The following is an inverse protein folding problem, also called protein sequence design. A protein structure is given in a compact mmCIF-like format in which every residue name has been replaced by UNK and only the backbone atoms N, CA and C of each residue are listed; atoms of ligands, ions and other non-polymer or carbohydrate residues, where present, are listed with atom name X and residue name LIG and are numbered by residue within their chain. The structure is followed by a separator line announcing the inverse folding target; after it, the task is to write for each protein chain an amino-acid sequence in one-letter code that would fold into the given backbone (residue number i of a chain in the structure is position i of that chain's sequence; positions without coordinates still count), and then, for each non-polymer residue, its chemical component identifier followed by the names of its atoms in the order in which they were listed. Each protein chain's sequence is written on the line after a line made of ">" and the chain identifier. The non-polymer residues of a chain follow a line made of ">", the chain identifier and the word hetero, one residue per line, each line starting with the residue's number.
data_IF_954115413193
#
_entry.id   IF_954115413193
#
_cell.length_a   1.000
_cell.length_b   1.000
_cell.length_c   1.000
_cell.angle_alpha   90.00
_cell.angle_beta   90.00
_cell.angle_gamma   90.00
#
_symmetry.space_group_name_H-M   'P 1'
#
loop_
_entity.id
_entity.type
_entity.pdbx_description
1 polymer ?
#
# COMPACT_ATOMS: atom_id res chain seq x y z
N UNK A 1 -27.08 -61.50 -52.54
CA UNK A 1 -28.17 -61.52 -51.63
C UNK A 1 -27.95 -62.28 -50.23
N UNK A 2 -26.70 -62.45 -49.85
CA UNK A 2 -26.25 -63.27 -49.01
C UNK A 2 -26.52 -62.59 -47.29
N UNK A 3 -27.14 -61.62 -46.99
CA UNK A 3 -26.71 -60.97 -46.00
C UNK A 3 -28.26 -60.31 -45.44
N UNK A 4 -29.34 -60.74 -45.90
CA UNK A 4 -30.81 -60.18 -45.12
C UNK A 4 -31.27 -60.76 -43.96
N UNK A 5 -31.53 -59.86 -43.27
CA UNK A 5 -32.33 -60.55 -42.69
C UNK A 5 -33.68 -60.54 -42.38
N UNK A 6 -34.54 -61.36 -42.69
CA UNK A 6 -36.10 -62.09 -42.95
C UNK A 6 -36.69 -62.02 -40.94
N UNK A 7 -37.67 -61.25 -41.50
CA UNK A 7 -38.48 -60.51 -40.35
C UNK A 7 -39.89 -61.70 -41.06
N UNK A 8 -40.73 -62.32 -40.39
CA UNK A 8 -41.92 -62.44 -40.63
C UNK A 8 -43.06 -62.61 -39.50
N UNK A 9 -43.86 -61.98 -40.06
CA UNK A 9 -45.04 -61.27 -38.97
C UNK A 9 -46.48 -61.79 -38.76
N UNK A 10 -47.17 -62.25 -38.52
CA UNK A 10 -48.58 -62.35 -38.45
C UNK A 10 -49.25 -62.52 -37.11
N UNK A 11 -50.45 -61.90 -36.89
CA UNK A 11 -51.72 -61.85 -36.12
C UNK A 11 -52.40 -62.48 -36.03
N UNK A 12 -52.94 -64.09 -35.20
CA UNK A 12 -53.37 -64.83 -35.20
C UNK A 12 -54.20 -64.76 -34.23
N UNK A 13 -55.77 -64.97 -34.52
CA UNK A 13 -57.24 -64.71 -33.88
C UNK A 13 -58.03 -65.69 -34.34
N UNK A 14 -59.18 -65.85 -33.07
CA UNK A 14 -60.12 -66.69 -33.44
C UNK A 14 -61.02 -65.88 -34.70
N UNK A 15 -62.03 -66.58 -35.05
CA UNK A 15 -62.80 -65.68 -35.62
C UNK A 15 -63.91 -64.45 -35.32
N UNK A 16 -64.15 -64.90 -34.11
CA UNK A 16 -64.69 -63.98 -32.80
C UNK A 16 -63.96 -63.08 -32.31
N UNK A 17 -63.12 -63.13 -32.74
CA UNK A 17 -61.93 -61.66 -32.30
C UNK A 17 -61.20 -62.03 -31.01
N UNK A 18 -61.29 -63.38 -30.49
CA UNK A 18 -60.65 -63.92 -29.43
C UNK A 18 -59.14 -64.13 -29.74
N UNK A 19 -58.57 -63.76 -28.43
CA UNK A 19 -56.64 -63.99 -28.71
C UNK A 19 -56.56 -65.59 -28.44
N UNK A 20 -55.95 -66.36 -29.54
CA UNK A 20 -55.52 -67.65 -29.52
C UNK A 20 -53.89 -68.03 -28.22
N UNK A 21 -54.60 -68.43 -27.09
CA UNK A 21 -53.73 -68.61 -25.91
C UNK A 21 -52.32 -69.53 -26.33
N UNK A 22 -52.68 -70.16 -27.12
CA UNK A 22 -51.55 -71.02 -27.34
C UNK A 22 -51.30 -72.12 -29.04
N UNK A 23 -50.26 -71.43 -29.96
CA UNK A 23 -50.50 -72.21 -31.33
C UNK A 23 -49.32 -72.69 -31.61
N UNK A 24 -49.20 -73.99 -32.56
CA UNK A 24 -47.91 -74.27 -32.80
C UNK A 24 -47.99 -73.70 -34.75
N UNK A 25 -47.08 -73.10 -35.44
CA UNK A 25 -47.15 -72.81 -36.40
C UNK A 25 -45.69 -72.81 -37.08
N UNK A 26 -45.87 -73.33 -38.31
CA UNK A 26 -44.96 -73.61 -39.09
C UNK A 26 -44.74 -72.36 -40.43
N UNK A 27 -43.45 -71.73 -40.50
CA UNK A 27 -43.39 -71.33 -41.97
C UNK A 27 -42.83 -72.48 -43.22
N UNK A 28 -43.34 -72.31 -43.99
CA UNK A 28 -43.06 -73.19 -45.09
C UNK A 28 -42.50 -72.44 -46.51
N UNK A 29 -41.47 -73.02 -47.19
CA UNK A 29 -41.05 -71.91 -48.69
C UNK A 29 -41.37 -72.87 -49.47
N UNK A 30 -41.69 -72.42 -51.03
CA UNK A 30 -42.02 -73.11 -51.85
C UNK A 30 -40.46 -73.14 -52.54
N UNK A 31 -39.91 -74.64 -52.69
CA UNK A 31 -38.73 -74.73 -53.36
C UNK A 31 -39.05 -75.38 -54.38
N UNK A 32 -38.34 -74.59 -55.46
CA UNK A 32 -38.32 -74.48 -56.87
C UNK A 32 -37.88 -75.65 -57.85
N UNK A 33 -36.17 -76.07 -56.66
CA UNK A 33 -35.45 -77.70 -57.38
C UNK A 33 -36.31 -78.72 -56.73
N UNK A 34 -37.11 -78.60 -55.63
CA UNK A 34 -37.61 -79.57 -54.93
C UNK A 34 -39.22 -79.78 -55.79
N UNK A 35 -39.80 -78.73 -56.14
CA UNK A 35 -41.31 -78.60 -56.58
C UNK A 35 -42.17 -78.96 -55.33
N UNK A 36 -41.77 -78.60 -54.09
CA UNK A 36 -42.49 -78.87 -53.24
C UNK A 36 -42.53 -78.00 -51.82
N UNK A 37 -42.99 -77.78 -50.71
CA UNK A 37 -43.10 -77.09 -49.89
C UNK A 37 -41.95 -77.56 -49.02
N UNK A 38 -40.96 -76.76 -48.52
CA UNK A 38 -40.17 -77.11 -47.49
C UNK A 38 -40.11 -76.44 -46.40
N UNK A 39 -39.88 -76.83 -45.08
CA UNK A 39 -39.75 -76.32 -43.53
C UNK A 39 -38.96 -75.16 -43.65
N UNK A 40 -39.30 -73.71 -42.97
CA UNK A 40 -38.59 -72.91 -42.57
C UNK A 40 -38.06 -73.09 -41.25
N UNK A 41 -38.96 -72.86 -40.97
CA UNK A 41 -38.93 -72.90 -38.93
C UNK A 41 -40.68 -72.91 -38.52
N UNK A 42 -40.35 -73.45 -37.21
CA UNK A 42 -41.66 -74.00 -36.92
C UNK A 42 -41.73 -73.50 -35.12
N UNK A 43 -42.32 -72.77 -34.34
CA UNK A 43 -42.53 -71.58 -33.46
C UNK A 43 -44.26 -71.94 -33.10
N UNK A 44 -44.01 -72.39 -31.85
CA UNK A 44 -45.54 -72.15 -30.74
C UNK A 44 -45.75 -70.36 -30.56
N UNK A 45 -46.86 -70.23 -30.90
CA UNK A 45 -46.93 -68.59 -30.21
C UNK A 45 -47.63 -68.94 -28.88
N UNK A 46 -47.27 -67.87 -28.33
CA UNK A 46 -48.60 -66.99 -26.97
C UNK A 46 -49.38 -65.75 -27.18
N UNK A 47 -50.72 -65.53 -27.11
CA UNK A 47 -51.10 -64.40 -26.94
C UNK A 47 -51.02 -64.33 -28.57
N UNK A 48 -51.35 -64.95 -29.57
CA UNK A 48 -51.90 -65.02 -30.75
C UNK A 48 -50.66 -63.67 -32.08
N UNK A 49 -49.55 -63.66 -31.22
CA UNK A 49 -48.27 -62.70 -31.78
C UNK A 49 -47.08 -64.11 -32.34
N UNK A 50 -47.18 -64.33 -34.27
CA UNK A 50 -46.21 -64.24 -34.67
C UNK A 50 -45.21 -63.64 -34.95
N UNK A 51 -43.82 -64.01 -34.67
CA UNK A 51 -42.78 -63.35 -35.03
C UNK A 51 -41.42 -64.05 -35.28
N UNK A 52 -41.21 -64.39 -36.57
CA UNK A 52 -39.96 -65.08 -36.84
C UNK A 52 -38.87 -64.40 -37.28
N UNK A 53 -37.37 -64.52 -36.65
CA UNK A 53 -36.69 -63.88 -37.47
C UNK A 53 -35.32 -64.94 -38.02
N UNK A 54 -34.91 -65.44 -39.28
CA UNK A 54 -34.05 -65.63 -39.99
C UNK A 54 -33.49 -65.22 -40.82
N UNK A 55 -32.24 -65.54 -41.46
CA UNK A 55 -30.59 -65.19 -42.14
C UNK A 55 -31.58 -65.61 -43.70
N UNK A 56 -31.61 -64.90 -45.03
CA UNK A 56 -31.78 -64.96 -46.34
C UNK A 56 -31.02 -66.25 -46.75
N UNK A 57 -30.14 -66.83 -46.50
CA UNK A 57 -29.49 -67.40 -47.13
C UNK A 57 -29.79 -69.17 -46.83
N UNK A 58 -31.12 -69.23 -45.83
CA UNK A 58 -31.59 -70.38 -45.83
C UNK A 58 -32.90 -70.16 -46.79
N UNK A 59 -33.21 -69.07 -47.29
CA UNK A 59 -34.46 -68.72 -48.33
C UNK A 59 -33.96 -68.72 -49.76
N UNK A 60 -32.63 -68.55 -50.08
CA UNK A 60 -32.40 -68.58 -51.46
C UNK A 60 -31.38 -69.45 -52.14
N UNK A 61 -31.05 -70.33 -51.24
CA UNK A 61 -30.70 -71.76 -51.49
C UNK A 61 -31.50 -72.42 -52.29
N UNK A 62 -32.84 -72.66 -51.94
CA UNK A 62 -34.16 -73.39 -52.67
C UNK A 62 -34.65 -72.76 -53.95
N UNK A 63 -34.31 -71.37 -54.82
CA UNK A 63 -34.60 -70.97 -55.90
C UNK A 63 -33.56 -71.62 -57.05
N UNK A 64 -33.74 -71.28 -58.41
CA UNK A 64 -33.28 -71.99 -59.40
C UNK A 64 -32.38 -70.53 -59.92
N UNK A 65 -31.30 -70.65 -60.46
CA UNK A 65 -30.23 -69.52 -61.41
C UNK A 65 -30.89 -68.37 -60.98
N UNK A 66 -32.21 -68.12 -60.80
CA UNK A 66 -32.27 -66.34 -60.59
C UNK A 66 -32.89 -66.05 -59.17
N UNK A 67 -32.24 -64.92 -58.63
CA UNK A 67 -32.38 -64.91 -57.46
C UNK A 67 -34.20 -63.86 -56.97
N UNK A 68 -34.94 -65.20 -57.14
CA UNK A 68 -36.43 -64.74 -56.45
C UNK A 68 -36.49 -64.95 -55.44
N UNK A 69 -37.74 -64.13 -54.61
CA UNK A 69 -37.97 -64.71 -52.90
C UNK A 69 -39.34 -65.96 -53.37
N UNK A 70 -38.67 -66.77 -52.33
CA UNK A 70 -39.82 -68.02 -52.81
C UNK A 70 -40.93 -67.63 -52.19
N UNK A 71 -42.34 -67.59 -52.17
CA UNK A 71 -43.60 -68.37 -51.83
C UNK A 71 -43.62 -68.74 -50.38
N UNK A 72 -43.96 -67.86 -50.05
CA UNK A 72 -44.09 -68.44 -47.92
C UNK A 72 -45.37 -69.05 -47.60
N UNK A 73 -45.48 -69.78 -46.75
CA UNK A 73 -47.14 -69.89 -46.55
C UNK A 73 -46.73 -70.33 -44.79
N UNK A 74 -47.92 -69.93 -43.44
CA UNK A 74 -47.73 -70.29 -42.94
C UNK A 74 -48.90 -71.34 -42.47
N UNK A 75 -48.36 -72.81 -41.80
CA UNK A 75 -49.23 -73.70 -41.83
C UNK A 75 -49.26 -74.28 -40.39
N UNK A 76 -50.33 -75.15 -40.05
CA UNK A 76 -50.36 -76.15 -38.56
C UNK A 76 -49.08 -76.81 -38.26
N UNK A 77 -48.34 -76.59 -37.46
CA UNK A 77 -47.12 -77.64 -36.99
C UNK A 77 -47.90 -78.90 -36.72
N UNK A 78 -48.78 -78.94 -36.42
CA UNK A 78 -49.99 -80.06 -36.34
C UNK A 78 -50.55 -81.20 -37.37
N UNK A 79 -50.83 -80.32 -38.38
CA UNK A 79 -51.24 -80.77 -39.56
C UNK A 79 -50.01 -81.55 -40.73
N UNK A 80 -48.94 -81.18 -40.08
CA UNK A 80 -47.63 -81.46 -41.08
C UNK A 80 -47.62 -82.95 -41.22
N UNK A 81 -47.48 -83.84 -40.38
CA UNK A 81 -48.08 -85.28 -40.09
C UNK A 81 -48.99 -85.68 -41.00
N UNK A 82 -50.00 -85.37 -41.34
CA UNK A 82 -51.75 -85.88 -41.97
C UNK A 82 -51.40 -85.83 -43.30
N UNK A 83 -52.26 -86.27 -43.97
CA UNK A 83 -52.63 -86.21 -45.62
C UNK A 83 -53.03 -84.77 -45.85
N UNK A 84 -53.70 -84.18 -44.94
CA UNK A 84 -54.09 -82.80 -44.94
C UNK A 84 -53.33 -81.63 -44.41
N UNK A 85 -52.63 -81.00 -44.99
CA UNK A 85 -51.93 -79.93 -44.19
C UNK A 85 -52.71 -78.81 -43.77
N UNK A 86 -53.41 -78.50 -43.42
CA UNK A 86 -53.80 -76.98 -42.52
C UNK A 86 -53.43 -75.87 -43.02
N UNK A 87 -53.74 -75.06 -44.01
CA UNK A 87 -52.67 -73.94 -44.20
C UNK A 87 -53.70 -73.23 -43.76
N UNK A 88 -52.68 -71.98 -42.91
CA UNK A 88 -53.67 -70.84 -42.29
C UNK A 88 -53.49 -69.47 -42.99
N UNK A 89 -52.65 -69.44 -43.82
CA UNK A 89 -52.01 -68.04 -44.89
C UNK A 89 -51.26 -68.36 -46.07
N UNK A 90 -51.65 -68.24 -46.92
CA UNK A 90 -50.67 -68.05 -48.47
C UNK A 90 -50.30 -66.51 -48.60
N UNK A 91 -49.41 -66.26 -49.01
CA UNK A 91 -48.16 -64.95 -49.47
C UNK A 91 -48.02 -64.15 -48.35
N UNK A 92 -48.42 -63.00 -48.20
CA UNK A 92 -48.02 -61.80 -47.29
C UNK A 92 -47.69 -60.61 -48.65
N UNK A 93 -48.12 -59.38 -47.30
CA UNK A 93 -46.99 -58.29 -47.98
C UNK A 93 -45.68 -58.23 -47.66
N UNK A 94 -44.79 -57.91 -48.78
CA UNK A 94 -43.64 -58.43 -49.04
C UNK A 94 -42.89 -56.95 -48.85
N UNK A 95 -42.10 -56.35 -48.11
CA UNK A 95 -41.37 -54.83 -47.71
C UNK A 95 -39.70 -54.99 -47.78
N UNK A 96 -38.71 -54.62 -48.59
CA UNK A 96 -37.66 -54.98 -48.94
C UNK A 96 -37.21 -53.57 -48.29
N UNK A 97 -35.77 -53.04 -47.21
CA UNK A 97 -35.23 -52.24 -46.58
C UNK A 97 -33.76 -52.35 -47.20
N UNK A 98 -33.27 -51.87 -48.05
CA UNK A 98 -31.43 -52.44 -48.37
C UNK A 98 -30.50 -51.71 -47.93
N UNK A 99 -30.98 -50.85 -47.13
CA UNK A 99 -29.87 -49.96 -46.47
C UNK A 99 -29.78 -50.77 -44.52
N UNK A 100 -31.00 -51.71 -44.35
CA UNK A 100 -30.58 -51.96 -43.11
C UNK A 100 -30.73 -54.00 -43.57
N UNK A 101 -30.75 -53.97 -44.64
CA UNK A 101 -30.73 -55.08 -45.20
C UNK A 101 -31.42 -56.37 -44.54
N UNK A 102 -33.39 -55.58 -44.69
CA UNK A 102 -33.75 -56.40 -44.16
C UNK A 102 -35.30 -57.03 -45.06
N UNK A 103 -35.67 -58.17 -44.96
CA UNK A 103 -37.28 -58.05 -45.69
C UNK A 103 -37.59 -59.00 -45.11
N UNK A 104 -39.21 -57.38 -44.93
CA UNK A 104 -40.18 -58.31 -43.73
C UNK A 104 -41.17 -59.03 -44.57
N UNK A 105 -42.23 -59.61 -44.21
CA UNK A 105 -42.91 -60.62 -44.44
C UNK A 105 -44.31 -60.47 -43.54
N UNK A 106 -45.24 -59.89 -43.98
CA UNK A 106 -46.49 -59.61 -43.22
C UNK A 106 -47.38 -60.29 -43.90
N UNK A 107 -47.76 -61.07 -42.87
CA UNK A 107 -49.45 -62.04 -43.39
C UNK A 107 -50.62 -61.45 -42.73
N UNK A 108 -50.37 -60.37 -41.78
CA UNK A 108 -51.66 -59.37 -41.47
C UNK A 108 -52.06 -60.38 -40.28
N UNK A 109 -53.41 -60.05 -39.99
CA UNK A 109 -54.49 -60.63 -39.20
C UNK A 109 -54.83 -62.02 -39.97
N UNK A 110 -54.54 -63.17 -39.07
CA UNK A 110 -54.90 -64.19 -39.78
C UNK A 110 -56.52 -64.87 -38.97
N UNK A 111 -57.08 -64.76 -39.07
CA UNK A 111 -58.67 -65.64 -38.96
C UNK A 111 -58.67 -67.20 -38.86
N UNK A 112 -58.84 -67.77 -37.49
CA UNK A 112 -58.98 -69.26 -37.44
C UNK A 112 -60.42 -69.52 -37.21
N UNK A 113 -60.97 -70.20 -37.99
CA UNK A 113 -62.09 -70.74 -38.02
C UNK A 113 -62.30 -72.42 -36.87
N UNK A 114 -63.52 -72.37 -36.12
CA UNK A 114 -63.50 -73.52 -35.40
C UNK A 114 -63.88 -74.38 -36.55
N UNK A 115 -63.39 -75.82 -36.59
CA UNK A 115 -63.53 -76.64 -37.42
C UNK A 115 -65.15 -76.98 -37.22
N UNK A 116 -65.95 -77.09 -36.56
CA UNK A 116 -67.85 -77.18 -36.14
C UNK A 116 -68.09 -75.95 -36.92
N UNK A 117 -67.49 -74.90 -37.04
CA UNK A 117 -68.36 -73.71 -37.82
C UNK A 117 -67.86 -73.57 -39.61
N UNK A 118 -66.71 -74.26 -39.65
CA UNK A 118 -66.53 -75.06 -40.70
C UNK A 118 -67.42 -75.74 -41.46
N UNK A 119 -68.41 -76.81 -40.96
CA UNK A 119 -68.81 -78.04 -41.03
C UNK A 119 -70.42 -77.15 -41.39
N UNK A 120 -70.46 -76.25 -40.71
CA UNK A 120 -71.85 -75.68 -40.95
C UNK A 120 -71.70 -74.43 -42.13
N UNK A 121 -70.76 -74.36 -42.89
CA UNK A 121 -70.49 -73.54 -43.86
C UNK A 121 -71.48 -74.20 -45.00
N UNK A 122 -72.67 -74.04 -45.89
CA UNK A 122 -73.08 -74.45 -46.81
C UNK A 122 -71.80 -74.50 -47.77
N UNK A 123 -71.50 -75.30 -48.57
CA UNK A 123 -70.92 -75.91 -49.33
C UNK A 123 -69.32 -76.39 -49.15
N UNK A 124 -68.97 -77.25 -48.26
CA UNK A 124 -67.86 -77.84 -48.31
C UNK A 124 -67.48 -78.89 -49.74
N UNK A 125 -67.84 -78.11 -50.89
CA UNK A 125 -67.43 -77.88 -52.36
C UNK A 125 -66.99 -76.56 -52.79
N UNK A 126 -65.91 -76.20 -53.22
CA UNK A 126 -65.91 -75.51 -54.19
C UNK A 126 -65.81 -76.08 -55.46
N UNK A 127 -66.63 -76.81 -56.00
CA UNK A 127 -67.10 -77.40 -57.37
C UNK A 127 -68.17 -75.63 -57.88
N UNK A 128 -67.20 -75.60 -58.87
CA UNK A 128 -67.68 -74.92 -60.32
C UNK A 128 -68.63 -74.16 -60.57
N UNK A 129 -68.91 -73.27 -60.52
CA UNK A 129 -70.02 -72.43 -61.60
C UNK A 129 -71.18 -72.43 -61.68
N UNK A 130 -72.30 -71.87 -60.92
CA UNK A 130 -73.26 -72.02 -60.98
C UNK A 130 -73.77 -70.04 -61.19
N UNK A 131 -73.65 -69.14 -62.46
CA UNK A 131 -74.46 -67.60 -62.55
C UNK A 131 -75.58 -68.28 -62.67
N UNK A 132 -76.06 -68.10 -61.61
CA UNK A 132 -78.02 -67.61 -61.67
C UNK A 132 -78.23 -66.42 -62.09
N UNK A 133 -77.97 -65.55 -63.02
CA UNK A 133 -78.61 -64.66 -63.35
C UNK A 133 -80.11 -64.18 -63.21
N UNK A 134 -80.48 -63.92 -61.90
CA UNK A 134 -81.90 -64.12 -61.52
C UNK A 134 -81.84 -62.50 -62.72
N UNK A 135 -83.04 -62.52 -63.56
CA UNK A 135 -84.04 -61.07 -63.82
C UNK A 135 -84.19 -60.32 -62.78
N UNK A 136 -83.93 -59.42 -62.31
CA UNK A 136 -83.90 -58.57 -61.27
C UNK A 136 -85.15 -57.08 -62.34
N UNK A 137 -86.35 -57.43 -61.43
CA UNK A 137 -87.17 -56.58 -62.14
C UNK A 137 -86.55 -55.02 -62.20
N UNK A 138 -87.34 -54.56 -63.16
CA UNK A 138 -86.60 -52.94 -63.43
C UNK A 138 -86.70 -51.76 -62.64
N UNK A 139 -87.80 -52.13 -61.81
CA UNK A 139 -88.34 -51.42 -60.51
C UNK A 139 -87.10 -51.50 -59.47
N UNK A 140 -86.74 -52.50 -59.08
CA UNK A 140 -85.83 -52.88 -58.01
C UNK A 140 -84.69 -52.40 -58.57
N UNK A 141 -84.02 -52.69 -60.14
CA UNK A 141 -82.89 -52.11 -60.55
C UNK A 141 -82.68 -50.62 -59.93
N UNK A 142 -83.66 -50.23 -60.23
CA UNK A 142 -83.64 -48.57 -60.29
C UNK A 142 -83.29 -48.28 -58.71
N UNK A 143 -84.63 -48.85 -57.91
CA UNK A 143 -84.29 -48.59 -56.22
C UNK A 143 -82.92 -48.77 -55.67
N UNK A 144 -82.24 -50.00 -56.19
CA UNK A 144 -80.98 -49.73 -55.86
C UNK A 144 -80.12 -49.17 -56.30
N UNK A 145 -80.15 -49.41 -57.74
CA UNK A 145 -79.32 -47.70 -58.18
C UNK A 145 -79.30 -46.29 -57.72
N UNK A 146 -80.25 -45.97 -57.58
CA UNK A 146 -80.76 -44.39 -56.49
C UNK A 146 -80.34 -44.74 -54.86
N UNK A 147 -80.64 -45.95 -54.22
CA UNK A 147 -79.89 -45.95 -52.81
C UNK A 147 -78.33 -45.87 -53.17
N UNK A 148 -77.83 -46.49 -53.80
CA UNK A 148 -76.31 -47.07 -54.32
C UNK A 148 -75.73 -45.44 -54.28
N UNK A 149 -76.82 -44.54 -55.54
CA UNK A 149 -76.26 -43.16 -55.36
C UNK A 149 -76.55 -42.22 -54.10
N UNK A 150 -77.27 -42.41 -53.99
CA UNK A 150 -77.40 -41.72 -51.89
C UNK A 150 -76.20 -42.11 -51.01
N UNK A 151 -75.75 -43.32 -51.11
CA UNK A 151 -74.63 -43.43 -50.58
C UNK A 151 -73.68 -43.28 -51.15
N UNK A 152 -73.14 -42.99 -51.87
CA UNK A 152 -71.97 -42.56 -52.86
C UNK A 152 -71.90 -41.08 -52.48
N UNK A 153 -73.20 -40.37 -52.51
CA UNK A 153 -73.21 -38.93 -52.40
C UNK A 153 -73.09 -38.58 -50.99
N UNK A 154 -73.23 -39.05 -50.11
CA UNK A 154 -73.29 -39.08 -48.29
C UNK A 154 -71.79 -40.00 -47.81
N UNK A 155 -71.06 -40.75 -48.50
CA UNK A 155 -69.64 -41.12 -48.55
C UNK A 155 -68.62 -39.63 -49.52
N UNK A 156 -69.28 -39.10 -50.46
CA UNK A 156 -68.36 -38.06 -50.81
C UNK A 156 -68.58 -36.92 -49.68
N UNK A 157 -69.54 -36.66 -49.35
CA UNK A 157 -69.88 -35.28 -48.51
C UNK A 157 -68.93 -35.91 -47.21
N UNK A 158 -69.16 -36.36 -46.35
CA UNK A 158 -68.42 -37.43 -45.52
C UNK A 158 -66.22 -36.82 -45.56
N UNK A 159 -65.97 -37.53 -47.18
CA UNK A 159 -64.87 -37.39 -47.39
C UNK A 159 -64.53 -35.83 -47.47
N UNK A 160 -65.13 -35.12 -47.49
CA UNK A 160 -64.75 -33.55 -48.20
C UNK A 160 -64.57 -32.81 -46.73
N UNK A 161 -65.55 -33.41 -45.94
CA UNK A 161 -65.55 -33.35 -43.90
C UNK A 161 -64.35 -33.42 -43.74
N UNK A 162 -63.62 -35.08 -44.14
CA UNK A 162 -62.41 -35.19 -43.00
C UNK A 162 -61.27 -34.53 -43.94
N UNK A 163 -61.69 -34.27 -45.55
CA UNK A 163 -60.30 -33.24 -45.69
C UNK A 163 -60.34 -32.02 -45.17
N UNK A 164 -61.65 -31.43 -44.69
CA UNK A 164 -61.40 -29.99 -44.36
C UNK A 164 -60.63 -30.30 -42.97
N UNK A 165 -60.91 -31.33 -41.82
CA UNK A 165 -60.13 -31.81 -40.96
C UNK A 165 -58.98 -31.78 -41.08
N UNK A 166 -58.49 -32.79 -42.18
CA UNK A 166 -57.11 -32.50 -42.21
C UNK A 166 -56.51 -31.79 -42.24
N UNK A 167 -56.81 -30.67 -43.16
CA UNK A 167 -56.23 -29.47 -43.55
C UNK A 167 -56.12 -28.47 -42.32
N UNK A 168 -57.06 -28.47 -41.15
CA UNK A 168 -57.21 -28.00 -40.03
C UNK A 168 -55.45 -28.55 -39.01
N UNK A 169 -55.92 -29.88 -39.11
CA UNK A 169 -54.99 -30.57 -38.22
C UNK A 169 -53.45 -30.21 -38.98
N UNK A 170 -53.10 -30.40 -40.18
CA UNK A 170 -52.21 -29.92 -40.66
C UNK A 170 -51.25 -28.26 -40.39
N UNK A 171 -52.45 -27.22 -40.93
CA UNK A 171 -52.71 -25.89 -40.62
C UNK A 171 -51.46 -25.92 -38.48
N UNK A 172 -52.27 -26.28 -38.06
CA UNK A 172 -51.66 -26.71 -36.67
C UNK A 172 -50.50 -27.11 -36.34
N UNK A 173 -50.41 -28.66 -36.76
CA UNK A 173 -48.99 -29.24 -36.78
C UNK A 173 -47.95 -28.41 -37.05
N UNK A 174 -48.27 -27.45 -38.36
CA UNK A 174 -46.94 -26.68 -38.57
C UNK A 174 -46.51 -25.64 -37.71
N UNK A 175 -47.42 -24.79 -37.42
CA UNK A 175 -47.72 -23.94 -36.56
C UNK A 175 -46.80 -24.36 -35.05
N UNK A 176 -47.56 -25.31 -34.64
CA UNK A 176 -46.46 -26.01 -33.05
C UNK A 176 -44.81 -26.63 -33.80
N UNK A 177 -45.29 -26.83 -34.97
CA UNK A 177 -43.48 -26.90 -35.54
C UNK A 177 -42.59 -25.34 -35.35
N UNK A 178 -43.43 -24.66 -35.95
CA UNK A 178 -42.48 -23.07 -36.01
C UNK A 178 -42.56 -22.83 -34.08
N UNK A 179 -43.22 -23.09 -33.54
CA UNK A 179 -43.03 -22.73 -32.29
C UNK A 179 -42.11 -23.53 -31.40
N UNK A 180 -41.85 -24.55 -32.19
CA UNK A 180 -41.24 -25.69 -31.29
C UNK A 180 -39.60 -25.39 -31.73
N UNK A 181 -39.15 -25.22 -32.71
CA UNK A 181 -37.92 -24.33 -33.86
C UNK A 181 -37.88 -22.78 -32.61
N UNK A 182 -38.60 -22.06 -32.94
CA UNK A 182 -38.85 -20.74 -31.81
C UNK A 182 -37.61 -20.70 -30.42
N UNK A 183 -38.41 -21.84 -29.61
CA UNK A 183 -38.12 -22.35 -28.28
C UNK A 183 -37.09 -22.64 -28.41
N UNK A 184 -36.29 -23.62 -29.11
CA UNK A 184 -34.79 -24.70 -28.84
C UNK A 184 -34.35 -23.48 -29.64
N UNK A 185 -34.13 -22.62 -30.46
CA UNK A 185 -32.85 -21.31 -30.67
C UNK A 185 -33.14 -20.26 -29.56
N UNK A 186 -34.45 -20.25 -28.54
CA UNK A 186 -34.17 -19.52 -27.35
C UNK A 186 -33.49 -20.37 -25.99
N UNK A 187 -33.58 -21.40 -25.96
CA UNK A 187 -32.97 -22.20 -24.80
C UNK A 187 -31.75 -22.34 -25.73
N UNK A 188 -31.20 -22.40 -27.25
CA UNK A 188 -29.91 -22.15 -27.37
C UNK A 188 -29.23 -21.17 -26.64
N UNK A 189 -29.48 -19.89 -26.63
CA UNK A 189 -29.62 -18.51 -26.57
C UNK A 189 -29.26 -18.40 -25.02
N UNK A 190 -30.13 -18.95 -24.42
CA UNK A 190 -30.49 -18.93 -23.00
C UNK A 190 -28.88 -19.67 -22.26
N UNK A 191 -28.53 -20.96 -22.61
CA UNK A 191 -27.37 -21.85 -22.17
C UNK A 191 -26.44 -21.51 -22.58
N UNK A 192 -26.12 -20.59 -24.04
CA UNK A 192 -25.16 -19.26 -24.16
C UNK A 192 -24.92 -18.63 -23.30
N UNK A 193 -25.87 -18.02 -22.80
CA UNK A 193 -25.89 -16.70 -22.62
C UNK A 193 -25.42 -17.30 -20.35
N UNK A 194 -25.90 -18.36 -19.80
CA UNK A 194 -25.46 -19.26 -19.17
C UNK A 194 -23.71 -19.78 -18.70
N UNK A 195 -23.60 -20.18 -19.83
CA UNK A 195 -21.98 -20.45 -19.27
C UNK A 195 -21.51 -19.19 -20.02
N UNK A 196 -21.53 -17.98 -20.39
CA UNK A 196 -21.23 -16.66 -20.22
C UNK A 196 -20.52 -16.62 -18.70
N UNK A 197 -22.15 -16.49 -17.86
CA UNK A 197 -22.47 -15.91 -16.83
C UNK A 197 -21.37 -17.03 -16.04
N UNK A 198 -21.29 -18.31 -15.95
CA UNK A 198 -20.54 -18.89 -15.27
C UNK A 198 -18.56 -18.52 -15.51
N UNK A 199 -18.23 -18.02 -16.75
CA UNK A 199 -17.15 -18.07 -16.89
C UNK A 199 -16.91 -16.75 -16.11
N UNK A 200 -17.72 -15.75 -16.42
CA UNK A 200 -17.31 -14.14 -15.89
C UNK A 200 -17.25 -14.39 -14.09
N UNK A 201 -18.59 -15.35 -13.58
CA UNK A 201 -18.20 -16.10 -11.92
C UNK A 201 -16.61 -16.45 -11.64
N UNK A 202 -16.38 -17.10 -12.51
CA UNK A 202 -15.03 -17.85 -12.40
C UNK A 202 -14.13 -16.93 -11.96
N UNK A 203 -14.14 -15.97 -13.01
CA UNK A 203 -13.31 -14.98 -13.26
C UNK A 203 -13.25 -13.80 -11.94
N UNK A 204 -14.11 -13.50 -12.06
CA UNK A 204 -14.62 -12.43 -10.54
C UNK A 204 -13.95 -13.57 -9.00
N UNK A 205 -14.60 -14.75 -9.36
CA UNK A 205 -13.70 -15.37 -7.86
C UNK A 205 -12.29 -15.56 -7.38
N UNK A 206 -11.58 -15.38 -9.08
CA UNK A 206 -9.98 -15.57 -8.56
C UNK A 206 -9.57 -14.37 -8.54
N UNK A 207 -10.09 -13.11 -9.18
CA UNK A 207 -9.91 -12.04 -8.93
C UNK A 207 -9.75 -11.56 -7.18
N UNK A 208 -11.43 -11.82 -6.79
CA UNK A 208 -11.59 -11.90 -5.01
C UNK A 208 -10.91 -12.63 -4.15
N UNK A 209 -9.78 -13.66 -4.72
CA UNK A 209 -8.89 -14.20 -4.01
C UNK A 209 -7.28 -13.32 -4.20
N UNK A 210 -7.20 -13.41 -5.20
CA UNK A 210 -6.33 -12.27 -5.67
C UNK A 210 -5.85 -10.94 -5.23
N UNK A 211 -6.68 -10.10 -4.66
CA UNK A 211 -7.09 -8.91 -4.26
C UNK A 211 -6.88 -9.31 -2.30
N UNK A 212 -7.75 -10.64 -2.11
CA UNK A 212 -7.45 -11.06 -0.80
C UNK A 212 -6.15 -10.99 -0.27
N UNK A 213 -5.31 -11.77 -1.01
CA UNK A 213 -3.62 -12.16 -0.83
C UNK A 213 -3.22 -10.74 -0.75
N UNK A 214 -3.37 -9.73 -1.47
CA UNK A 214 -2.77 -8.72 -1.71
C UNK A 214 -2.98 -8.21 -0.75
N UNK A 215 -4.19 -7.79 0.07
CA UNK A 215 -4.25 -7.28 0.94
C UNK A 215 -3.98 -7.78 2.41
N UNK A 216 -3.70 -9.11 2.65
CA UNK A 216 -3.04 -9.72 3.57
C UNK A 216 -1.31 -9.58 3.63
N UNK A 217 -1.25 -9.68 2.19
CA UNK A 217 0.10 -8.73 2.16
C UNK A 217 1.07 -7.43 2.86
N UNK A 218 -0.23 -6.71 2.37
CA UNK A 218 0.12 -5.05 3.08
C UNK A 218 -0.69 -5.31 4.61
N UNK A 219 -1.21 -6.18 4.95
CA UNK A 219 -1.72 -5.84 6.11
C UNK A 219 -0.02 -6.43 6.71
N UNK A 220 0.55 -7.60 6.52
CA UNK A 220 1.50 -7.92 7.39
C UNK A 220 2.80 -6.72 6.94
N UNK A 221 2.90 -6.02 5.97
CA UNK A 221 4.05 -5.01 6.02
C UNK A 221 3.95 -4.01 6.98
N UNK A 222 2.26 -3.77 7.01
CA UNK A 222 1.94 -2.60 8.10
C UNK A 222 2.40 -2.89 9.03
N UNK A 223 2.21 -4.15 9.92
CA UNK A 223 2.24 -4.88 11.24
C UNK A 223 3.97 -5.02 11.41
N UNK A 224 4.57 -4.62 10.59
CA UNK A 224 6.30 -4.81 10.31
C UNK A 224 6.55 -3.48 10.54
N UNK A 225 5.79 -2.51 9.81
CA UNK A 225 6.47 -1.10 9.86
C UNK A 225 6.23 -0.55 11.22
N UNK A 226 4.95 -0.70 11.41
CA UNK A 226 4.39 -0.60 13.17
C UNK A 226 5.26 -1.16 14.06
N UNK A 227 5.76 -2.16 13.90
CA UNK A 227 6.85 -2.82 14.78
C UNK A 227 8.03 -1.77 15.01
N UNK A 228 8.81 -1.65 14.14
CA UNK A 228 9.90 -0.67 13.44
C UNK A 228 9.98 0.47 14.36
N UNK A 229 8.44 1.44 14.01
CA UNK A 229 8.31 2.46 15.06
C UNK A 229 8.29 2.62 16.11
N UNK A 230 7.99 1.50 16.63
CA UNK A 230 7.85 1.43 18.01
C UNK A 230 9.04 1.37 18.49
N UNK A 231 9.97 0.49 18.07
CA UNK A 231 11.62 0.53 18.23
C UNK A 231 11.89 1.52 18.17
N UNK A 232 12.09 2.41 17.23
CA UNK A 232 12.62 3.81 17.19
C UNK A 232 11.65 4.49 18.41
N UNK A 233 10.78 4.96 18.50
CA UNK A 233 10.05 5.57 19.58
C UNK A 233 10.93 5.13 20.66
N UNK A 234 11.09 3.84 20.98
CA UNK A 234 11.96 3.44 22.51
C UNK A 234 12.81 3.96 22.35
N UNK A 235 13.66 3.45 21.99
CA UNK A 235 15.36 4.13 21.30
C UNK A 235 15.60 5.79 21.42
N UNK A 236 14.36 6.26 20.66
CA UNK A 236 14.39 7.58 21.21
C UNK A 236 13.87 8.35 22.34
N UNK A 237 13.02 7.54 23.32
CA UNK A 237 12.62 7.80 24.36
C UNK A 237 14.20 7.90 25.45
N UNK A 238 15.16 6.60 25.04
CA UNK A 238 16.17 6.22 25.95
C UNK A 238 17.14 7.83 25.64
N UNK A 239 17.30 7.91 24.36
CA UNK A 239 17.90 9.23 23.91
C UNK A 239 17.96 10.42 24.66
N UNK A 240 16.45 10.70 25.29
CA UNK A 240 16.02 11.49 25.38
C UNK A 240 16.44 11.93 27.00
N UNK A 241 16.40 10.81 27.55
CA UNK A 241 16.62 10.02 29.03
C UNK A 241 18.84 10.57 29.24
N UNK A 242 18.84 10.06 28.06
CA UNK A 242 20.45 10.49 28.42
C UNK A 242 20.84 11.84 28.21
N UNK A 243 20.02 12.42 26.87
CA UNK A 243 20.15 13.71 27.20
C UNK A 243 20.34 14.83 28.23
N UNK A 244 18.99 13.96 28.73
CA UNK A 244 18.42 15.12 30.31
C UNK A 244 19.56 14.81 31.10
N UNK A 245 20.33 13.75 31.66
CA UNK A 245 20.80 13.25 32.45
C UNK A 245 22.52 13.62 31.95
N UNK A 246 22.60 14.29 30.89
CA UNK A 246 23.96 14.53 30.61
C UNK A 246 23.91 16.73 30.63
N UNK A 247 22.94 16.74 30.23
CA UNK A 247 22.20 17.92 30.97
C UNK A 247 22.79 18.67 32.14
N UNK A 248 21.85 17.88 32.57
CA UNK A 248 22.30 17.95 34.58
C UNK A 248 23.64 17.84 35.29
N UNK A 249 24.30 16.92 34.79
CA UNK A 249 26.00 16.89 34.52
C UNK A 249 26.27 17.98 34.53
N UNK A 250 26.54 18.35 33.43
CA UNK A 250 26.94 19.74 32.95
C UNK A 250 26.05 21.24 33.98
N UNK A 251 25.35 21.09 34.19
CA UNK A 251 25.14 21.76 35.39
C UNK A 251 25.55 21.91 36.61
N UNK A 252 25.99 20.97 36.68
CA UNK A 252 26.74 20.28 38.19
C UNK A 252 27.83 20.77 38.14
N UNK A 253 28.61 20.35 36.99
CA UNK A 253 29.83 20.83 36.32
C UNK A 253 30.18 22.47 36.59
N UNK A 254 29.52 22.98 35.81
CA UNK A 254 29.46 24.21 35.59
C UNK A 254 29.21 25.29 37.31
N UNK A 255 28.24 24.41 38.28
CA UNK A 255 28.06 25.24 39.23
C UNK A 255 29.49 25.03 40.35
N UNK A 256 30.03 23.52 40.30
CA UNK A 256 31.04 23.28 40.82
C UNK A 256 32.45 24.29 40.41
N UNK A 257 32.53 24.57 39.08
CA UNK A 257 33.49 25.49 38.34
C UNK A 257 33.05 26.80 39.26
N UNK A 258 31.93 27.06 39.64
CA UNK A 258 31.66 28.77 39.90
C UNK A 258 32.21 28.89 41.55
N UNK A 259 32.02 27.81 41.65
CA UNK A 259 32.43 27.74 43.39
C UNK A 259 33.23 27.63 43.70
N UNK A 260 34.44 26.69 42.67
CA UNK A 260 36.10 27.03 42.54
C UNK A 260 36.92 28.32 42.43
N UNK A 261 35.96 28.91 41.58
CA UNK A 261 36.17 29.89 40.65
C UNK A 261 36.37 31.23 41.81
N UNK A 262 35.36 30.86 42.69
CA UNK A 262 35.23 31.93 43.86
C UNK A 262 36.06 31.85 44.85
N UNK A 263 36.33 30.45 45.27
CA UNK A 263 37.52 30.28 46.57
C UNK A 263 38.81 30.71 45.89
N UNK A 264 38.89 31.00 44.78
CA UNK A 264 40.61 31.09 44.32
C UNK A 264 40.51 32.36 44.62
N UNK A 265 39.63 32.91 44.19
CA UNK A 265 39.34 34.48 44.30
C UNK A 265 39.44 35.20 45.54
N UNK A 266 38.73 34.29 46.35
CA UNK A 266 38.72 34.95 48.23
C UNK A 266 40.42 34.35 48.38
N UNK A 267 41.10 33.45 47.92
CA UNK A 267 42.50 32.72 48.30
C UNK A 267 43.24 34.26 48.21
N UNK A 268 43.26 34.43 47.04
CA UNK A 268 43.94 35.70 46.32
C UNK A 268 43.59 36.94 46.87
N UNK A 269 42.56 37.46 47.63
CA UNK A 269 42.23 38.85 48.29
C UNK A 269 42.99 38.14 49.72
N UNK A 270 42.63 37.53 50.41
CA UNK A 270 43.77 37.01 51.53
C UNK A 270 44.79 37.17 51.39
N UNK A 271 45.84 36.56 49.98
CA UNK A 271 46.96 36.89 50.08
C UNK A 271 47.62 38.47 49.86
N UNK A 272 46.69 39.14 49.30
CA UNK A 272 47.47 40.22 48.96
C UNK A 272 46.91 41.12 50.39
N UNK A 273 46.10 40.91 51.62
CA UNK A 273 45.48 41.33 52.58
C UNK A 273 46.94 41.67 53.38
N UNK A 274 47.35 39.79 53.17
CA UNK A 274 48.35 39.30 54.33
C UNK A 274 49.87 40.38 54.63
N UNK A 275 49.93 41.06 53.14
CA UNK A 275 51.11 41.45 53.07
C UNK A 275 51.56 43.44 52.84
N UNK A 276 50.89 44.18 53.94
CA UNK A 276 50.86 45.33 53.94
C UNK A 276 52.30 45.53 54.10
N UNK A 277 53.13 46.45 52.73
CA UNK A 277 54.18 46.89 52.85
C UNK A 277 55.56 46.40 52.05
N UNK A 278 54.95 45.33 51.14
CA UNK A 278 55.68 44.87 49.84
C UNK A 278 55.38 45.89 49.03
N UNK A 279 56.28 46.79 47.92
CA UNK A 279 55.94 47.61 47.04
C UNK A 279 56.69 46.78 45.73
N UNK A 280 56.24 47.05 44.57
CA UNK A 280 57.04 46.56 43.74
C UNK A 280 58.10 47.26 43.22
N UNK A 281 59.36 46.34 42.94
CA UNK A 281 60.66 47.57 43.14
C UNK A 281 60.44 48.52 41.91
N UNK A 282 60.25 48.54 40.69
CA UNK A 282 60.17 49.28 39.65
C UNK A 282 59.44 50.35 39.76
N UNK A 283 58.19 51.23 40.84
CA UNK A 283 57.38 51.45 41.51
C UNK A 283 58.30 52.66 42.41
N UNK A 284 58.86 51.97 43.37
CA UNK A 284 60.41 52.60 43.93
C UNK A 284 61.11 53.94 42.83
N UNK A 285 61.95 52.75 42.24
CA UNK A 285 62.98 53.25 41.61
C UNK A 285 62.32 54.44 40.70
N UNK A 286 61.29 54.56 39.89
CA UNK A 286 60.29 55.62 38.97
C UNK A 286 60.56 56.55 40.14
N UNK A 287 59.81 56.36 41.55
CA UNK A 287 59.64 57.58 42.61
C UNK A 287 60.86 58.35 42.76
N UNK A 288 62.34 57.51 42.64
CA UNK A 288 63.34 58.02 43.48
C UNK A 288 63.75 58.70 41.93
N UNK A 289 64.01 58.14 40.47
CA UNK A 289 64.18 59.06 39.67
C UNK A 289 63.28 60.87 39.34
N UNK A 290 62.02 59.97 39.92
CA UNK A 290 61.60 61.44 39.67
C UNK A 290 61.52 62.67 40.33
N UNK A 291 62.10 62.26 41.92
CA UNK A 291 62.23 63.01 43.13
C UNK A 291 63.14 63.89 42.65
N UNK A 292 64.46 63.02 42.47
CA UNK A 292 65.86 63.46 41.77
C UNK A 292 65.28 64.78 40.81
N UNK A 293 64.78 64.34 39.09
CA UNK A 293 64.58 65.13 38.35
C UNK A 293 63.88 65.95 39.04
N UNK A 294 63.08 66.17 39.91
CA UNK A 294 62.09 67.30 40.38
C UNK A 294 63.33 68.44 41.10
N UNK A 295 64.00 67.65 42.11
CA UNK A 295 64.82 68.38 43.02
C UNK A 295 65.72 69.12 41.86
N UNK A 296 66.42 68.42 40.88
CA UNK A 296 67.37 68.74 39.78
C UNK A 296 66.85 70.19 39.26
N UNK A 297 65.60 70.10 38.73
CA UNK A 297 64.68 71.39 38.25
C UNK A 297 64.40 72.34 38.97
N UNK A 298 64.12 72.01 40.60
CA UNK A 298 64.13 73.18 41.42
C UNK A 298 65.46 73.67 41.58
N UNK A 299 66.51 73.23 41.50
CA UNK A 299 67.51 73.58 42.05
C UNK A 299 68.49 74.41 40.91
N UNK A 300 68.07 74.51 39.65
CA UNK A 300 68.66 74.58 37.99
C UNK A 300 69.04 75.77 38.07
N UNK A 301 68.27 76.69 38.80
CA UNK A 301 68.54 78.32 38.67
C UNK A 301 68.72 79.28 40.30
N UNK A 302 68.83 78.41 40.60
CA UNK A 302 69.39 78.40 42.43
C UNK A 302 70.88 78.55 42.66
N UNK A 303 71.49 78.83 43.53
CA UNK A 303 73.20 78.97 43.64
C UNK A 303 73.83 78.31 43.80
N UNK A 304 72.83 76.72 44.16
CA UNK A 304 73.88 75.29 44.60
C UNK A 304 72.71 74.37 43.53
N UNK A 305 73.36 73.88 42.88
CA UNK A 305 72.72 72.53 42.42
C UNK A 305 72.97 70.99 42.91
N UNK A 306 71.82 70.08 42.88
CA UNK A 306 72.36 68.89 43.10
C UNK A 306 73.32 67.99 42.37
N UNK A 307 74.35 67.70 43.08
CA UNK A 307 75.84 66.85 42.09
C UNK A 307 75.37 65.64 42.12
N UNK A 308 75.91 64.87 42.64
CA UNK A 308 75.90 63.47 43.31
C UNK A 308 74.81 63.10 44.47
N UNK A 309 74.14 61.82 43.78
CA UNK A 309 73.05 60.90 45.14
C UNK A 309 74.08 59.89 45.16
N UNK A 310 73.80 59.41 46.38
CA UNK A 310 74.24 57.74 46.75
C UNK A 310 72.65 57.71 47.44
N UNK A 311 72.40 56.52 47.43
CA UNK A 311 71.37 55.81 48.47
C UNK A 311 71.57 54.30 48.29
N UNK A 312 71.45 54.31 49.57
CA UNK A 312 71.63 52.73 49.99
C UNK A 312 70.71 52.23 50.78
N UNK A 313 69.62 51.31 50.17
CA UNK A 313 68.54 50.93 50.83
C UNK A 313 68.64 49.64 51.33
N UNK A 314 67.92 49.60 52.56
CA UNK A 314 67.70 48.25 53.14
C UNK A 314 66.55 47.50 53.16
N UNK A 315 66.03 46.82 52.46
CA UNK A 315 64.64 46.53 52.19
C UNK A 315 64.97 45.10 52.44
N UNK A 316 63.42 44.23 53.07
CA UNK A 316 63.16 43.18 52.65
C UNK A 316 63.05 42.49 51.36
N UNK A 317 63.02 41.74 50.25
CA UNK A 317 62.88 41.30 49.38
C UNK A 317 62.02 40.04 49.37
N UNK A 318 61.28 40.34 48.22
CA UNK A 318 60.29 38.44 48.08
C UNK A 318 59.45 38.44 46.71
N UNK A 319 59.86 37.41 45.82
CA UNK A 319 59.64 37.29 44.62
C UNK A 319 57.65 37.30 44.72
N UNK A 320 57.43 37.78 43.59
CA UNK A 320 55.89 37.71 43.48
C UNK A 320 55.89 36.65 42.62
N UNK A 321 54.44 35.83 42.37
CA UNK A 321 53.94 34.83 41.81
C UNK A 321 54.04 34.67 39.75
N UNK A 322 54.27 35.96 39.86
CA UNK A 322 54.71 36.59 38.33
C UNK A 322 56.20 36.38 38.32
N UNK A 323 57.44 35.99 38.87
CA UNK A 323 59.24 36.32 39.09
C UNK A 323 58.91 37.62 39.26
N UNK A 324 58.50 38.91 39.48
CA UNK A 324 58.78 40.23 39.91
C UNK A 324 59.45 40.43 41.34
N UNK A 325 60.45 41.12 41.36
CA UNK A 325 60.74 41.77 42.96
C UNK A 325 60.08 42.85 43.33
N UNK A 326 59.60 42.27 44.74
CA UNK A 326 58.88 43.82 45.63
C UNK A 326 59.95 43.58 47.10
N UNK A 327 59.60 44.93 47.07
CA UNK A 327 60.65 45.13 48.56
C UNK A 327 59.89 46.01 49.10
N UNK A 328 60.31 45.79 50.89
CA UNK A 328 59.51 46.50 51.91
C UNK A 328 60.55 46.92 52.85
N UNK A 329 60.40 48.74 53.09
CA UNK A 329 61.45 49.44 53.28
C UNK A 329 61.44 48.80 55.20
N UNK A 330 62.27 48.57 55.94
CA UNK A 330 62.46 48.87 57.21
C UNK A 330 61.88 49.95 58.05
N UNK A 331 61.09 49.73 58.86
CA UNK A 331 59.89 50.96 59.72
C UNK A 331 61.15 51.31 60.52
N UNK A 332 61.54 52.23 60.44
CA UNK A 332 62.74 53.16 61.69
C UNK A 332 61.84 53.15 63.05
N UNK A 333 60.42 53.81 63.11
CA UNK A 333 59.91 53.71 64.31
C UNK A 333 59.68 52.85 65.28
N UNK A 334 60.16 51.55 64.81
CA UNK A 334 59.58 50.43 65.64
C UNK A 334 61.17 49.30 65.84
N UNK A 335 62.54 50.25 66.26
CA UNK A 335 63.49 49.45 65.84
C UNK A 335 64.83 50.29 67.31
N UNK A 336 64.33 49.76 68.72
CA UNK A 336 64.79 50.67 69.49
C UNK A 336 66.51 50.14 69.79
N UNK A 337 66.91 49.40 69.22
CA UNK A 337 68.40 48.96 69.14
C UNK A 337 69.04 48.45 67.58
N UNK A 338 69.45 49.43 66.47
CA UNK A 338 70.03 48.77 65.37
C UNK A 338 71.47 49.05 65.14
N UNK A 339 71.97 48.26 65.29
CA UNK A 339 73.60 48.81 64.75
C UNK A 339 73.59 49.80 63.31
N UNK A 340 74.21 50.83 63.64
CA UNK A 340 74.66 51.67 62.53
C UNK A 340 74.71 50.82 60.96
N UNK A 341 75.08 49.55 60.98
CA UNK A 341 74.74 48.89 59.73
C UNK A 341 73.76 48.62 59.26
N UNK A 342 72.76 49.02 59.52
CA UNK A 342 70.99 48.54 59.42
C UNK A 342 69.96 49.66 59.10
N UNK A 343 70.93 50.90 59.11
CA UNK A 343 69.46 51.76 58.51
C UNK A 343 69.86 51.82 57.05
N UNK A 344 69.08 52.72 56.21
CA UNK A 344 69.80 53.12 55.17
C UNK A 344 69.66 54.59 54.76
N UNK A 345 70.68 54.67 54.08
CA UNK A 345 71.55 55.86 53.99
C UNK A 345 71.57 56.94 52.39
N UNK A 346 71.22 58.16 52.81
CA UNK A 346 71.01 59.00 51.85
C UNK A 346 72.44 59.80 52.00
N UNK A 347 73.33 59.73 51.02
CA UNK A 347 74.24 61.17 50.65
C UNK A 347 74.15 62.09 49.92
N UNK A 348 74.07 63.38 49.74
CA UNK A 348 74.02 64.56 48.81
C UNK A 348 75.13 65.14 48.77
N UNK A 349 75.55 65.27 47.63
CA UNK A 349 76.22 66.31 47.20
C UNK A 349 75.98 67.93 46.70
N UNK A 350 76.25 68.77 47.09
CA UNK A 350 75.44 70.08 46.33
C UNK A 350 76.97 70.75 45.96
N UNK A 351 76.86 71.41 44.59
CA UNK A 351 77.72 72.28 44.53
C UNK A 351 77.30 73.98 43.95
N UNK A 352 78.47 74.68 44.02
CA UNK A 352 77.91 76.15 43.62
C UNK A 352 77.97 76.23 42.37
N UNK A 353 77.11 77.10 41.54
CA UNK A 353 76.85 77.69 40.31
C UNK A 353 77.78 78.98 40.29
N UNK A 354 77.95 79.15 39.72
CA UNK A 354 78.62 80.56 39.12
C UNK A 354 77.43 81.96 38.71
N UNK A 355 77.71 82.86 39.28
CA UNK A 355 76.63 84.56 39.12
C UNK A 355 76.61 84.28 38.14
N UNK A 356 75.46 85.12 37.65
CA UNK A 356 74.90 85.26 35.54
C UNK A 356 74.22 86.82 36.30
N UNK A 357 75.06 87.96 36.29
CA UNK A 357 74.32 89.32 36.38
C UNK A 357 73.36 89.46 35.52
N UNK A 358 71.87 90.07 35.56
CA UNK A 358 71.59 90.34 34.67
C UNK A 358 70.33 90.48 35.51
N UNK A 359 69.81 91.75 35.63
CA UNK A 359 68.63 92.70 36.36
C UNK A 359 67.29 92.77 35.89
N UNK A 360 66.58 91.48 35.62
CA UNK A 360 65.19 91.80 35.10
C UNK A 360 64.59 90.52 36.09
N UNK A 361 63.87 91.30 37.02
CA UNK A 361 62.95 90.46 37.57
C UNK A 361 61.76 89.97 37.21
N UNK A 362 61.42 88.23 37.26
CA UNK A 362 60.91 87.80 36.62
C UNK A 362 59.70 87.83 37.57
N UNK A 363 58.26 87.74 37.10
CA UNK A 363 56.96 87.18 37.56
C UNK A 363 57.08 85.73 38.26
N UNK A 364 57.14 85.48 39.46
CA UNK A 364 56.77 84.04 39.73
C UNK A 364 55.34 83.35 39.32
N UNK A 365 55.42 82.06 39.79
CA UNK A 365 53.55 81.70 39.12
C UNK A 365 53.61 81.57 40.76
N UNK A 366 52.45 81.96 40.98
CA UNK A 366 51.37 81.79 42.65
C UNK A 366 50.14 81.43 42.37
N UNK A 367 49.89 80.89 40.95
CA UNK A 367 49.09 79.63 41.40
C UNK A 367 48.78 78.34 41.92
N UNK A 368 48.10 78.31 42.95
CA UNK A 368 47.68 77.01 43.39
C UNK A 368 48.86 77.07 44.76
N UNK A 369 49.37 78.27 45.14
CA UNK A 369 49.96 78.71 46.91
C UNK A 369 48.46 79.41 47.16
N UNK A 370 48.50 79.03 48.43
CA UNK A 370 48.11 80.01 49.42
C UNK A 370 48.44 81.45 49.71
N UNK A 371 47.68 81.95 50.52
CA UNK A 371 47.94 83.77 50.52
C UNK A 371 49.30 83.97 51.35
N UNK A 372 49.38 83.25 52.61
CA UNK A 372 50.30 83.13 52.98
C UNK A 372 52.07 83.07 52.04
N UNK A 373 51.65 81.68 51.65
CA UNK A 373 52.59 81.32 50.45
C UNK A 373 53.22 82.30 49.66
N UNK A 374 52.10 83.05 48.80
CA UNK A 374 51.79 84.10 47.96
C UNK A 374 52.57 85.10 48.57
N UNK A 375 52.65 85.10 49.60
CA UNK A 375 53.39 86.54 50.31
C UNK A 375 54.09 86.81 50.26
N UNK A 376 55.08 85.70 50.83
CA UNK A 376 56.05 85.08 50.95
C UNK A 376 56.94 85.08 49.75
N UNK A 377 56.70 84.29 48.82
CA UNK A 377 56.95 84.29 47.40
C UNK A 377 57.45 85.76 46.78
N UNK A 378 56.26 86.24 46.97
CA UNK A 378 56.75 88.21 45.86
C UNK A 378 58.03 88.83 46.85
N UNK A 379 57.58 88.78 48.19
CA UNK A 379 58.51 89.56 48.76
C UNK A 379 59.60 88.98 49.05
N UNK A 380 60.06 87.56 48.58
CA UNK A 380 61.30 87.07 48.76
C UNK A 380 62.16 87.80 47.72
N UNK A 381 61.21 88.31 46.87
CA UNK A 381 61.83 88.83 45.00
C UNK A 381 61.56 90.30 44.95
N UNK A 382 61.22 91.03 46.26
CA UNK A 382 60.94 92.60 46.23
C UNK A 382 59.49 93.02 45.60
N UNK A 383 58.38 92.40 45.44
CA UNK A 383 57.14 92.47 44.93
C UNK A 383 56.29 92.82 46.23
N UNK A 384 55.28 93.77 46.42
CA UNK A 384 54.05 93.65 47.17
C UNK A 384 53.32 93.11 46.86
N UNK A 385 52.45 92.13 47.72
CA UNK A 385 51.01 91.72 46.97
C UNK A 385 49.66 92.27 47.41
N UNK A 386 49.06 92.41 46.48
CA UNK A 386 47.69 93.08 46.59
C UNK A 386 46.21 91.91 46.69
N UNK A 387 45.71 91.84 47.36
CA UNK A 387 45.14 90.53 47.36
C UNK A 387 43.41 90.52 47.15
N UNK A 388 42.59 90.41 46.49
CA UNK A 388 41.22 90.22 46.00
C UNK A 388 40.85 88.49 45.80
N UNK A 389 39.50 88.62 46.72
CA UNK A 389 39.03 87.22 47.36
C UNK A 389 37.42 87.17 46.02
N UNK A 390 37.52 85.64 44.92
CA UNK A 390 36.27 86.35 44.36
C UNK A 390 35.05 84.53 44.70
N UNK A 391 33.81 84.87 45.45
CA UNK A 391 33.27 83.83 45.10
C UNK A 391 32.70 83.04 44.59
N UNK A 392 32.35 81.53 44.99
CA UNK A 392 31.76 80.57 44.07
C UNK A 392 32.50 80.26 43.04
N UNK A 393 33.86 79.95 43.21
CA UNK A 393 35.22 79.63 42.24
C UNK A 393 34.73 77.75 42.23
N UNK A 394 34.00 76.85 41.42
CA UNK A 394 34.30 76.01 41.65
C UNK A 394 35.69 75.44 41.10
N UNK A 395 35.77 74.05 41.80
CA UNK A 395 37.31 73.31 41.18
C UNK A 395 38.21 73.67 41.56
N UNK A 396 38.15 75.07 42.53
CA UNK A 396 39.29 75.41 42.92
C UNK A 396 39.46 75.10 44.51
N UNK A 397 40.37 74.63 45.43
CA UNK A 397 40.40 74.83 46.92
C UNK A 397 40.33 76.05 47.55
N UNK A 398 39.27 76.55 48.05
CA UNK A 398 39.30 77.63 49.08
C UNK A 398 40.69 78.20 49.72
N UNK A 399 41.10 79.15 49.70
CA UNK A 399 42.19 80.17 49.78
C UNK A 399 43.14 79.77 48.97
N UNK A 400 43.14 79.42 47.98
CA UNK A 400 44.58 79.15 47.11
C UNK A 400 44.11 80.03 45.69
N UNK A 401 45.16 80.92 45.45
CA UNK A 401 45.06 81.43 44.28
C UNK A 401 45.05 80.70 42.62
N UNK A 402 43.82 81.84 42.19
CA UNK A 402 43.87 81.10 40.98
C UNK A 402 44.35 81.59 39.79
N UNK A 403 44.31 83.09 40.25
CA UNK A 403 44.35 84.18 38.98
C UNK A 403 45.74 85.03 39.41
N UNK A 404 46.57 85.52 38.42
CA UNK A 404 47.48 86.52 38.83
C UNK A 404 47.66 87.81 37.82
N UNK A 405 47.76 88.79 38.45
CA UNK A 405 47.82 89.88 37.12
C UNK A 405 48.81 89.86 36.10
N UNK A 406 49.82 89.57 36.51
CA UNK A 406 51.22 89.42 35.66
C UNK A 406 51.40 87.89 35.67
N UNK A 407 51.28 87.41 33.87
CA UNK A 407 51.89 86.16 33.67
C UNK A 407 53.26 85.84 34.09
N UNK A 408 53.18 84.54 34.45
CA UNK A 408 54.65 83.96 35.10
C UNK A 408 55.56 84.11 33.80
N UNK A 409 56.77 84.93 34.74
CA UNK A 409 58.48 85.28 33.13
C UNK A 409 58.19 86.41 33.11
N UNK A 410 56.87 87.23 33.34
CA UNK A 410 57.13 88.57 32.59
C UNK A 410 58.16 89.69 33.73
N UNK A 411 58.48 90.46 32.77
CA UNK A 411 59.50 91.11 33.31
C UNK A 411 58.63 92.09 34.23
N UNK A 412 59.17 92.02 35.81
CA UNK A 412 58.52 93.51 36.93
C UNK A 412 59.54 93.86 37.68
N UNK A 413 59.27 95.23 37.95
CA UNK A 413 59.92 96.19 38.44
C UNK A 413 60.39 95.98 39.96
N UNK A 414 61.25 96.36 40.68
CA UNK A 414 61.47 96.16 42.05
C UNK A 414 60.34 97.38 42.66
N UNK A 415 59.05 96.42 44.09
CA UNK A 415 58.51 97.14 44.64
C UNK A 415 57.19 97.56 44.00
N UNK A 416 57.17 96.67 42.81
CA UNK A 416 56.10 97.05 41.66
C UNK A 416 54.34 96.11 42.70
N UNK A 417 53.55 96.33 42.54
CA UNK A 417 52.49 95.92 43.49
C UNK A 417 51.72 94.73 42.54
N UNK A 418 51.57 93.46 43.16
CA UNK A 418 51.00 92.55 42.31
C UNK A 418 50.01 92.04 42.68
N UNK A 419 48.41 92.09 41.95
CA UNK A 419 47.22 92.02 42.33
C UNK A 419 47.15 90.41 41.90
N UNK A 420 47.05 89.48 43.20
CA UNK A 420 46.42 88.05 43.36
C UNK A 420 44.78 87.63 43.37
N UNK A 421 44.29 86.87 42.69
CA UNK A 421 42.74 86.63 43.08
C UNK A 421 42.91 85.14 43.53
N UNK A 422 42.30 85.09 45.00
CA UNK A 422 42.16 83.64 45.94
C UNK A 422 40.89 83.43 45.83
N UNK A 423 40.34 81.93 45.99
CA UNK A 423 39.30 81.15 45.55
C UNK A 423 38.61 81.23 47.07
N UNK A 424 37.49 81.81 47.31
CA UNK A 424 36.53 81.82 48.01
C UNK A 424 35.25 81.25 48.40
N UNK A 425 35.07 80.09 49.00
CA UNK A 425 33.75 79.80 49.15
C UNK A 425 32.59 80.33 50.06
N UNK A 426 30.98 80.60 49.38
CA UNK A 426 30.61 81.68 50.42
C UNK A 426 30.08 80.66 51.48
#
# INVERSE_FOLDING_TARGET
>A
MNEYNIIINAIVKKFNDQTINRLSLTVQYYDLKQKGWATLASKTITNGVFKLETTATKLLSATSDTPALPQLRLVSTASLKTKETQVYSLGGSTTINDKTKTINYDFNTIWIADPEITKQLPNNKLDNSIMATLAIDPAVLSQIATNVENQLETALQKNDENKKIIENYTSQIESLKATMLNLNQTNEKNEASLNKIATENTSLSLLVQKTQLENASLQRTIGINTAQINELNKKNTELQQANTKGVETIQQLTQEKIKLTQEIEEIKQKLEAGNPGFQPINKVYNNIIDQVQIASDQTRDSKYKLSNLSLTLKTFVEQDVTGGVKIKFVDGEKINNVNGATISDIKIDIAEQATVTGNTLKMPNVLGLTETACRQVLHSIGLQLDTIYQFDVRNIPTGQAFKQSIPQGSPVNYNQTITVVFAKQN
#
